data_IF_822665278381
#
_entry.id   IF_822665278381
#
_cell.length_a   1.000
_cell.length_b   1.000
_cell.length_c   1.000
_cell.angle_alpha   90.00
_cell.angle_beta   90.00
_cell.angle_gamma   90.00
#
_symmetry.space_group_name_H-M   'P 1'
#
loop_
_entity.id
_entity.type
_entity.pdbx_description
1 polymer ?
#
# COMPACT_ATOMS: atom_id res chain seq x y z
N UNK A 1 4.35 13.10 -1.24
CA UNK A 1 6.09 13.18 -1.24
C UNK A 1 6.73 14.42 -1.00
N UNK A 2 6.34 15.61 -1.19
CA UNK A 2 6.94 16.68 -1.13
C UNK A 2 7.01 16.88 0.54
N UNK A 3 5.39 16.88 0.73
CA UNK A 3 5.10 17.23 2.30
C UNK A 3 5.96 16.09 3.50
N UNK A 4 6.16 15.16 2.82
CA UNK A 4 7.03 14.14 3.95
C UNK A 4 8.55 14.77 3.88
N UNK A 5 9.23 14.59 2.24
CA UNK A 5 10.45 15.68 2.59
C UNK A 5 10.55 16.68 3.35
N UNK A 6 9.71 17.72 3.46
CA UNK A 6 9.25 18.78 4.70
C UNK A 6 9.39 18.47 5.57
N UNK A 7 8.44 17.84 6.27
CA UNK A 7 7.98 17.52 7.22
C UNK A 7 9.14 16.50 8.17
N UNK A 8 10.20 15.39 7.58
CA UNK A 8 11.04 14.90 8.04
C UNK A 8 12.18 16.43 7.70
N UNK A 9 12.72 16.73 6.78
CA UNK A 9 13.46 18.11 6.75
C UNK A 9 13.84 18.73 7.81
N UNK A 10 12.46 19.22 8.00
CA UNK A 10 12.15 20.47 9.25
C UNK A 10 12.61 19.53 10.98
N UNK A 11 11.66 18.43 11.24
CA UNK A 11 11.74 17.22 12.29
C UNK A 11 13.33 17.08 12.38
N UNK A 12 14.32 16.74 10.85
CA UNK A 12 15.80 16.90 11.42
C UNK A 12 16.15 17.88 11.57
N UNK A 13 16.22 19.16 11.35
CA UNK A 13 16.78 20.67 12.11
C UNK A 13 16.67 20.83 13.11
N UNK A 14 15.12 20.38 13.92
CA UNK A 14 14.80 20.04 15.38
C UNK A 14 15.48 19.11 16.25
N UNK A 15 16.37 18.62 15.56
CA UNK A 15 17.44 17.47 16.25
C UNK A 15 16.44 16.41 16.55
N UNK A 16 15.25 16.16 16.24
CA UNK A 16 14.26 14.91 16.91
C UNK A 16 14.46 13.77 16.22
N UNK A 17 14.85 13.49 15.12
CA UNK A 17 15.19 12.80 14.16
C UNK A 17 16.64 12.67 13.43
N UNK A 18 17.74 11.49 13.55
CA UNK A 18 18.91 11.06 12.72
C UNK A 18 18.26 10.20 11.45
N UNK A 19 19.31 10.40 10.27
CA UNK A 19 19.23 10.13 9.56
C UNK A 19 20.61 10.24 8.76
N UNK A 20 20.79 9.02 8.10
CA UNK A 20 21.97 8.64 7.25
C UNK A 20 22.57 9.78 6.00
N UNK A 21 23.23 9.93 5.86
CA UNK A 21 23.86 11.56 5.30
C UNK A 21 23.77 10.89 3.84
N UNK A 22 23.47 11.49 2.60
CA UNK A 22 23.22 11.07 1.86
C UNK A 22 24.71 10.86 0.76
N UNK A 23 25.07 9.38 1.49
CA UNK A 23 26.57 8.88 0.47
C UNK A 23 25.92 8.41 -0.97
N UNK A 24 26.96 8.59 -1.98
CA UNK A 24 26.55 7.66 -3.44
C UNK A 24 26.03 6.69 -3.29
N UNK A 25 26.50 5.87 -2.72
CA UNK A 25 25.78 4.07 -2.76
C UNK A 25 24.42 4.12 -2.33
N UNK A 26 23.69 5.44 -1.96
CA UNK A 26 22.20 5.35 -1.23
C UNK A 26 21.60 5.16 -2.68
N UNK A 27 21.72 5.29 -3.50
CA UNK A 27 21.31 4.99 -4.97
C UNK A 27 20.67 3.97 -5.34
N UNK A 28 21.97 3.20 -5.16
CA UNK A 28 22.05 1.62 -5.88
C UNK A 28 21.40 1.20 -4.36
N UNK A 29 21.92 1.69 -3.36
CA UNK A 29 20.92 0.54 -2.08
C UNK A 29 19.42 0.57 -1.92
N UNK A 30 18.61 1.79 -3.19
CA UNK A 30 17.07 2.04 -3.00
C UNK A 30 16.65 1.71 -4.12
N UNK A 31 17.53 1.51 -5.43
CA UNK A 31 17.06 0.73 -6.18
C UNK A 31 16.74 -0.54 -6.32
N UNK A 32 15.69 -1.13 -6.47
CA UNK A 32 14.64 -0.55 -8.16
C UNK A 32 13.57 0.01 -7.14
N UNK A 33 13.31 0.14 -5.76
CA UNK A 33 12.18 1.00 -5.27
C UNK A 33 11.64 1.93 -5.83
N UNK A 34 12.17 3.21 -6.58
CA UNK A 34 10.90 4.48 -6.96
C UNK A 34 11.03 3.93 -8.38
N UNK A 35 11.48 2.98 -8.98
CA UNK A 35 10.97 2.63 -10.22
C UNK A 35 9.75 1.88 -9.98
N UNK A 36 9.50 1.32 -8.90
CA UNK A 36 7.98 0.35 -8.55
C UNK A 36 7.06 1.12 -8.47
N UNK A 37 7.33 1.92 -7.67
CA UNK A 37 7.05 3.17 -6.93
C UNK A 37 6.15 4.24 -7.98
N UNK A 38 6.76 4.15 -9.26
CA UNK A 38 6.20 5.43 -10.26
C UNK A 38 5.08 4.32 -10.94
N UNK A 39 5.72 2.87 -10.87
CA UNK A 39 4.79 1.95 -12.22
C UNK A 39 3.39 2.05 -10.60
N UNK A 40 3.60 1.82 -9.62
CA UNK A 40 2.09 1.67 -8.77
C UNK A 40 1.50 2.97 -9.28
N UNK A 41 2.01 4.10 -8.85
CA UNK A 41 1.38 5.25 -9.00
C UNK A 41 0.54 5.61 -10.40
N UNK A 42 1.26 5.26 -11.92
CA UNK A 42 0.92 5.29 -12.87
C UNK A 42 -0.15 4.49 -13.16
N UNK A 43 -0.12 2.77 -12.64
CA UNK A 43 -1.69 2.22 -12.62
C UNK A 43 -2.17 2.31 -11.77
N UNK A 44 -1.82 2.35 -11.06
CA UNK A 44 -3.40 2.80 -9.91
C UNK A 44 -3.65 3.94 -10.00
N UNK A 45 -3.22 5.19 -10.41
CA UNK A 45 -4.21 6.32 -11.03
C UNK A 45 -5.18 6.02 -11.87
N UNK A 46 -4.38 5.05 -13.06
CA UNK A 46 -5.18 4.73 -13.80
C UNK A 46 -6.47 3.54 -14.14
N UNK A 47 -6.20 2.82 -12.92
CA UNK A 47 -7.26 1.48 -12.56
C UNK A 47 -8.40 2.38 -11.74
N UNK A 48 -8.29 4.04 -11.15
CA UNK A 48 -8.91 4.94 -10.56
C UNK A 48 -9.95 5.28 -11.60
N UNK A 49 -9.81 5.43 -12.58
CA UNK A 49 -10.45 6.29 -13.77
C UNK A 49 -11.44 5.10 -14.59
N UNK A 50 -10.58 4.13 -14.92
CA UNK A 50 -11.79 3.13 -15.52
C UNK A 50 -12.60 1.87 -14.51
N UNK A 51 -12.37 1.98 -13.58
CA UNK A 51 -13.62 0.83 -13.05
C UNK A 51 -14.05 1.59 -11.32
N UNK A 52 -15.07 0.84 -11.48
CA UNK A 52 -16.24 1.46 -10.10
C UNK A 52 -15.01 1.07 -8.96
N UNK A 53 -15.06 1.61 -7.78
CA UNK A 53 -14.69 1.72 -6.48
C UNK A 53 -15.18 0.18 -6.06
N UNK A 54 -16.09 -0.35 -5.98
CA UNK A 54 -16.10 -1.71 -5.51
C UNK A 54 -15.20 -2.70 -6.10
N UNK A 55 -14.79 -2.70 -7.59
CA UNK A 55 -14.31 -3.48 -8.73
C UNK A 55 -13.17 -3.51 -8.26
N UNK A 56 -12.30 -2.40 -7.97
CA UNK A 56 -11.07 -2.02 -7.64
C UNK A 56 -10.51 -2.61 -6.33
N UNK A 57 -11.25 -2.76 -5.47
CA UNK A 57 -10.93 -3.07 -3.84
C UNK A 57 -11.14 -4.64 -4.17
N UNK A 58 -11.84 -5.56 -5.03
CA UNK A 58 -11.93 -6.66 -5.65
C UNK A 58 -10.63 -7.09 -6.19
N UNK A 59 -10.54 -6.53 -7.18
CA UNK A 59 -9.47 -6.56 -8.05
C UNK A 59 -8.14 -6.46 -6.71
N UNK A 60 -8.19 -5.08 -6.33
CA UNK A 60 -6.46 -5.19 -5.33
C UNK A 60 -6.20 -6.29 -4.49
N UNK A 61 -7.01 -7.53 -4.05
CA UNK A 61 -7.46 -8.70 -3.12
C UNK A 61 -6.02 -9.69 -3.90
N UNK A 62 -6.02 -9.82 -4.80
CA UNK A 62 -5.25 -10.25 -6.02
C UNK A 62 -3.97 -10.20 -5.30
N UNK A 63 -3.27 -8.56 -5.26
CA UNK A 63 -2.24 -8.26 -4.45
C UNK A 63 -1.68 -8.98 -3.13
N UNK A 64 -2.93 -9.55 -2.42
CA UNK A 64 -2.18 -10.24 -1.65
C UNK A 64 -1.59 -11.59 -2.06
N UNK A 65 -1.84 -12.43 -2.65
CA UNK A 65 -1.64 -13.34 -3.13
C UNK A 65 -0.02 -13.09 -4.16
N UNK A 66 -0.14 -12.55 -4.66
CA UNK A 66 0.87 -11.58 -5.60
C UNK A 66 2.25 -11.63 -4.27
N UNK A 67 1.81 -11.04 -3.21
CA UNK A 67 3.06 -10.58 -2.02
C UNK A 67 3.50 -11.99 -0.92
N UNK A 68 2.11 -12.59 -0.97
CA UNK A 68 2.72 -13.70 -0.63
C UNK A 68 3.70 -14.57 -1.65
N UNK A 69 3.63 -14.71 -2.91
CA UNK A 69 4.68 -15.55 -3.58
C UNK A 69 6.05 -14.80 -3.43
N UNK A 70 5.79 -12.98 -3.92
CA UNK A 70 7.04 -12.27 -3.49
C UNK A 70 7.62 -12.36 -2.02
N UNK A 71 7.38 -13.05 -1.43
CA UNK A 71 8.07 -12.73 -0.18
C UNK A 71 8.93 -14.29 0.07
N UNK A 72 8.27 -15.21 -0.47
CA UNK A 72 8.58 -16.53 -0.89
C UNK A 72 9.99 -16.66 -1.79
N UNK A 73 9.91 -16.16 -2.83
CA UNK A 73 11.13 -15.90 -4.09
C UNK A 73 12.01 -14.63 -3.52
N UNK A 74 11.86 -13.51 -2.79
CA UNK A 74 12.31 -12.48 -2.63
C UNK A 74 13.22 -12.37 -1.27
N UNK A 75 12.30 -12.89 -0.41
CA UNK A 75 12.76 -13.01 0.95
C UNK A 75 12.85 -14.59 1.89
N UNK A 76 12.48 -15.34 0.80
CA UNK A 76 12.91 -16.77 1.25
C UNK A 76 11.83 -17.27 2.04
N UNK A 77 11.12 -16.71 2.69
CA UNK A 77 9.54 -16.70 4.03
C UNK A 77 8.62 -18.13 3.30
N UNK A 78 8.91 -18.88 4.03
CA UNK A 78 7.89 -19.91 3.52
C UNK A 78 6.94 -19.75 4.01
N UNK A 79 5.20 -19.89 4.05
CA UNK A 79 4.38 -19.57 4.31
C UNK A 79 3.65 -20.94 5.07
N UNK A 80 2.98 -20.84 6.17
CA UNK A 80 2.49 -22.31 6.76
C UNK A 80 1.18 -22.58 5.89
N UNK A 81 0.97 -23.63 5.90
CA UNK A 81 -0.43 -24.18 5.31
C UNK A 81 -1.97 -23.35 5.92
N UNK A 82 -2.08 -23.12 7.42
CA UNK A 82 -2.74 -21.87 7.61
C UNK A 82 -2.97 -20.70 7.00
N UNK A 83 -1.93 -20.07 6.99
CA UNK A 83 -1.73 -19.10 5.95
C UNK A 83 -2.00 -19.08 4.80
N UNK A 84 -1.69 -19.98 3.95
CA UNK A 84 -2.11 -20.35 2.34
C UNK A 84 -3.29 -20.75 2.63
N UNK A 85 -4.05 -21.25 3.19
CA UNK A 85 -5.79 -21.92 3.25
C UNK A 85 -6.25 -19.73 3.57
N UNK A 86 -6.13 -19.29 4.65
CA UNK A 86 -6.17 -18.09 4.48
C UNK A 86 -6.07 -17.28 3.57
N UNK A 87 -5.35 -17.29 2.60
CA UNK A 87 -5.30 -16.39 1.35
C UNK A 87 -5.99 -16.94 0.67
N UNK A 88 -5.60 -18.25 0.25
CA UNK A 88 -6.54 -18.76 -1.12
C UNK A 88 -8.24 -18.39 -0.62
N UNK A 89 -8.76 -18.71 1.06
CA UNK A 89 -9.97 -18.08 1.32
C UNK A 89 -9.91 -16.19 1.03
N UNK A 90 -9.49 -15.94 0.92
CA UNK A 90 -9.52 -14.46 0.54
C UNK A 90 -9.36 -14.24 -0.99
N UNK A 91 -8.94 -15.35 -1.98
CA UNK A 91 -8.91 -14.92 -3.21
C UNK A 91 -10.16 -15.60 -3.81
N UNK A 92 -10.62 -16.26 -3.29
CA UNK A 92 -12.21 -17.00 -3.42
C UNK A 92 -13.25 -15.89 -3.51
N UNK A 93 -13.19 -15.68 -1.97
CA UNK A 93 -14.29 -14.24 -1.82
C UNK A 93 -13.77 -13.19 -3.16
N UNK A 94 -12.94 -12.68 -3.23
CA UNK A 94 -12.63 -12.20 -4.45
C UNK A 94 -13.05 -12.20 -6.08
N UNK A 95 -12.72 -13.54 -6.30
CA UNK A 95 -13.11 -14.29 -7.26
C UNK A 95 -14.72 -14.24 -7.46
N UNK A 96 -15.62 -14.70 -6.47
CA UNK A 96 -17.04 -14.42 -5.81
C UNK A 96 -17.68 -12.72 -6.37
N UNK A 97 -17.09 -12.46 -5.61
CA UNK A 97 -17.19 -10.62 -5.84
C UNK A 97 -17.74 -10.49 -6.96
N UNK A 98 -16.19 -10.34 -7.90
CA UNK A 98 -16.13 -10.41 -9.22
C UNK A 98 -16.76 -10.57 -10.54
N UNK A 99 -17.65 -12.44 -10.00
CA UNK A 99 -18.23 -13.27 -10.62
C UNK A 99 -19.86 -12.60 -11.85
N UNK A 100 -20.32 -11.38 -10.87
CA UNK A 100 -21.53 -10.71 -11.84
C UNK A 100 -21.28 -9.31 -11.64
N UNK A 101 -20.16 -8.84 -12.56
CA UNK A 101 -19.93 -7.72 -13.10
C UNK A 101 -20.38 -6.93 -14.10
N UNK A 102 -21.22 -6.44 -14.07
CA UNK A 102 -21.75 -5.80 -15.27
C UNK A 102 -21.22 -4.99 -16.03
N UNK A 103 -19.93 -3.91 -15.53
CA UNK A 103 -18.93 -3.29 -16.17
C UNK A 103 -17.04 -3.91 -16.16
N UNK A 104 -17.70 -4.83 -16.58
CA UNK A 104 -16.36 -5.42 -17.12
C UNK A 104 -15.35 -4.87 -18.12
N UNK A 105 -14.42 -4.35 -18.10
CA UNK A 105 -13.70 -3.26 -19.00
C UNK A 105 -12.09 -3.77 -18.74
N UNK A 106 -11.88 -4.88 -19.88
CA UNK A 106 -10.56 -5.70 -20.05
C UNK A 106 -9.13 -4.93 -19.44
N UNK A 107 -9.22 -3.22 -20.05
CA UNK A 107 -8.11 -2.61 -20.02
C UNK A 107 -8.21 -2.25 -18.50
N UNK A 108 -9.50 -1.33 -17.72
CA UNK A 108 -9.06 -1.30 -16.32
C UNK A 108 -8.87 -2.52 -15.42
N UNK A 109 -9.03 -3.55 -15.70
CA UNK A 109 -8.60 -5.10 -15.31
C UNK A 109 -6.95 -5.31 -15.29
N UNK A 110 -6.76 -5.07 -16.36
CA UNK A 110 -4.93 -5.15 -17.22
C UNK A 110 -4.56 -4.24 -15.80
N UNK A 111 -5.11 -3.05 -15.97
CA UNK A 111 -4.14 -1.93 -15.25
C UNK A 111 -4.24 -2.15 -13.70
N UNK A 112 -5.34 -2.42 -13.17
CA UNK A 112 -4.98 -2.68 -11.59
C UNK A 112 -4.49 -4.08 -11.15
N UNK A 113 -4.49 -5.48 -11.97
CA UNK A 113 -3.18 -6.25 -11.83
C UNK A 113 -2.10 -6.29 -12.05
N UNK A 114 -1.85 -5.28 -12.74
CA UNK A 114 -0.41 -4.73 -13.07
C UNK A 114 -0.20 -4.19 -11.66
N UNK A 115 -0.95 -2.92 -11.40
CA UNK A 115 -0.99 -2.23 -10.00
C UNK A 115 -0.58 -3.16 -8.71
N UNK A 116 -1.51 -3.86 -8.95
CA UNK A 116 -1.23 -5.17 -7.72
C UNK A 116 0.08 -5.75 -8.09
N UNK A 117 0.79 -6.16 -8.85
CA UNK A 117 2.05 -6.54 -9.19
C UNK A 117 2.71 -5.73 -8.37
N UNK A 118 2.96 -4.23 -8.97
CA UNK A 118 4.10 -3.35 -8.48
C UNK A 118 3.63 -3.10 -7.13
N UNK A 119 2.19 -3.43 -6.42
CA UNK A 119 2.19 -2.86 -4.94
C UNK A 119 2.79 -4.08 -4.06
N UNK A 120 2.36 -4.89 -4.75
CA UNK A 120 3.30 -7.02 -3.88
C UNK A 120 4.92 -6.81 -4.13
N UNK A 121 5.47 -6.48 -5.06
CA UNK A 121 7.05 -5.84 -5.50
C UNK A 121 7.04 -4.81 -4.34
N UNK A 122 6.42 -3.55 -4.12
CA UNK A 122 7.08 -2.52 -3.43
C UNK A 122 6.99 -3.08 -1.96
N UNK A 123 5.68 -3.95 -1.32
CA UNK A 123 5.81 -4.10 -0.18
C UNK A 123 6.97 -5.12 0.30
N UNK A 124 7.02 -5.75 -0.47
CA UNK A 124 8.20 -7.17 -0.54
C UNK A 124 10.25 -6.73 -0.31
N UNK A 125 10.33 -5.42 -1.22
CA UNK A 125 11.44 -5.05 -1.34
C UNK A 125 11.36 -3.92 -0.59
N UNK A 126 10.48 -3.16 -0.13
CA UNK A 126 10.40 -2.49 1.53
C UNK A 126 11.06 -3.00 2.86
N UNK A 127 10.10 -4.21 2.50
CA UNK A 127 10.26 -4.61 3.53
C UNK A 127 11.93 -5.72 3.98
N UNK A 128 12.21 -6.51 2.51
CA UNK A 128 13.58 -6.44 2.46
C UNK A 128 15.15 -5.79 3.08
N UNK A 129 14.70 -4.56 2.32
CA UNK A 129 15.66 -3.25 3.08
C UNK A 129 15.64 -2.71 4.21
N UNK A 130 13.71 -2.67 4.65
CA UNK A 130 14.08 -2.34 6.14
C UNK A 130 14.79 -3.29 6.99
N UNK A 131 14.96 -4.67 6.83
CA UNK A 131 15.38 -5.88 7.27
C UNK A 131 17.10 -6.29 7.55
N UNK A 132 17.68 -5.41 6.16
CA UNK A 132 19.20 -5.57 5.78
C UNK A 132 19.54 -4.23 6.92
N UNK A 133 18.69 -3.14 7.29
CA UNK A 133 19.04 -2.18 8.45
C UNK A 133 19.51 -1.18 7.91
N UNK A 134 20.53 -1.48 6.38
CA UNK A 134 21.40 -0.53 5.85
C UNK A 134 20.99 1.53 6.07
N UNK A 135 19.81 1.48 5.95
CA UNK A 135 19.54 3.26 5.66
C UNK A 135 18.14 3.17 6.47
N UNK A 136 17.65 2.48 7.49
CA UNK A 136 16.84 2.71 8.88
C UNK A 136 15.46 2.83 8.09
N UNK A 137 14.52 2.75 9.05
CA UNK A 137 13.14 3.49 8.19
C UNK A 137 13.01 4.89 7.93
N UNK A 138 13.32 5.62 8.65
CA UNK A 138 13.92 6.93 8.82
C UNK A 138 14.18 7.38 7.08
N UNK A 139 15.70 6.51 6.90
CA UNK A 139 16.14 7.39 6.05
C UNK A 139 15.70 6.73 4.40
N UNK A 140 15.02 5.38 4.71
CA UNK A 140 14.80 4.52 3.77
C UNK A 140 12.99 5.66 3.37
N UNK A 141 12.14 6.06 3.74
CA UNK A 141 11.16 7.05 3.52
C UNK A 141 11.40 8.60 3.13
N UNK A 142 13.02 8.99 3.24
CA UNK A 142 13.26 9.91 2.76
C UNK A 142 13.87 9.80 1.47
N UNK A 143 14.58 9.23 1.15
CA UNK A 143 15.23 8.85 0.26
C UNK A 143 14.33 8.00 -0.68
N UNK A 144 13.41 7.38 -0.58
CA UNK A 144 12.22 6.76 -1.75
C UNK A 144 11.62 7.92 -2.33
N UNK A 145 11.13 9.31 -0.91
CA UNK A 145 10.03 10.13 -1.59
C UNK A 145 10.94 11.09 -2.09
N UNK A 146 12.33 11.55 -2.05
CA UNK A 146 13.02 12.25 -2.33
C UNK A 146 13.41 11.87 -4.51
N UNK A 147 14.04 10.82 -4.25
CA UNK A 147 13.51 9.84 -5.63
C UNK A 147 12.77 9.41 -6.42
N UNK A 148 11.50 10.04 -5.96
CA UNK A 148 10.34 9.69 -6.39
C UNK A 148 9.66 10.84 -6.99
N UNK A 149 10.41 12.34 -6.61
CA UNK A 149 9.68 13.70 -6.77
C UNK A 149 10.25 13.78 -8.37
N UNK A 150 11.35 13.51 -8.63
CA UNK A 150 12.06 14.16 -10.06
C UNK A 150 11.61 13.14 -11.30
N UNK A 151 11.14 11.33 -11.23
CA UNK A 151 9.90 10.94 -12.17
C UNK A 151 8.95 11.37 -11.72
N UNK A 152 8.38 11.96 -11.25
CA UNK A 152 6.72 12.14 -10.35
C UNK A 152 6.53 13.37 -11.18
N UNK A 153 7.51 14.46 -10.73
CA UNK A 153 7.37 15.95 -11.94
C UNK A 153 7.79 15.61 -13.63
N UNK A 154 8.43 14.87 -13.73
CA UNK A 154 8.76 14.79 -15.31
C UNK A 154 7.43 13.89 -15.83
N UNK A 155 6.26 13.12 -15.35
CA UNK A 155 5.33 12.21 -15.17
C UNK A 155 4.03 13.36 -15.54
N UNK A 156 3.75 14.23 -14.49
CA UNK A 156 2.92 15.28 -14.39
C UNK A 156 3.50 15.95 -15.76
N UNK A 157 4.48 16.63 -16.24
CA UNK A 157 4.62 17.23 -17.43
C UNK A 157 4.68 17.22 -18.39
N UNK A 158 5.02 15.31 -18.55
CA UNK A 158 4.54 14.74 -20.32
C UNK A 158 2.97 14.69 -19.62
N UNK A 159 2.27 14.51 -18.83
CA UNK A 159 0.90 14.44 -19.07
C UNK A 159 -0.29 15.56 -19.18
N UNK A 160 0.85 16.84 -18.67
CA UNK A 160 0.30 18.08 -18.54
C UNK A 160 -0.90 18.22 -18.01
N UNK A 161 -0.45 17.95 -16.72
CA UNK A 161 -1.07 17.74 -15.48
C UNK A 161 -0.61 19.11 -14.95
N UNK A 162 0.78 19.53 -15.08
CA UNK A 162 1.16 20.98 -14.33
C UNK A 162 0.38 21.89 -15.24
N UNK A 163 0.12 22.23 -16.24
CA UNK A 163 -0.80 23.10 -16.59
C UNK A 163 -2.46 23.00 -16.14
N UNK A 164 -2.80 22.18 -16.13
CA UNK A 164 -4.52 21.91 -15.60
C UNK A 164 -4.37 22.39 -13.87
N UNK A 165 -3.64 21.82 -12.94
CA UNK A 165 -3.28 22.41 -12.16
C UNK A 165 -2.67 23.88 -11.97
N UNK A 166 -1.97 24.79 -12.73
CA UNK A 166 -1.95 25.77 -12.45
C UNK A 166 -3.06 26.67 -12.89
N UNK A 167 -4.17 26.36 -13.48
CA UNK A 167 -5.11 27.15 -13.90
C UNK A 167 -6.24 26.43 -12.50
N UNK A 168 -6.22 26.02 -12.09
CA UNK A 168 -7.27 25.50 -10.63
C UNK A 168 -7.72 26.74 -10.42
N UNK A 169 -8.80 26.89 -10.45
CA UNK A 169 -9.86 28.21 -9.77
C UNK A 169 -9.81 28.34 -8.28
N UNK A 170 -9.13 27.53 -7.93
CA UNK A 170 -9.77 27.40 -6.32
C UNK A 170 -8.05 27.63 -5.26
N UNK A 171 -7.17 28.54 -5.98
CA UNK A 171 -5.89 28.45 -5.48
C UNK A 171 -5.95 29.46 -4.09
N UNK A 172 -6.64 30.67 -4.78
CA UNK A 172 -7.30 31.40 -3.54
C UNK A 172 -8.15 31.08 -2.70
N UNK A 173 -8.26 30.34 -2.76
CA UNK A 173 -9.94 29.88 -2.02
C UNK A 173 -8.97 28.99 -0.69
N UNK A 174 -9.02 30.19 0.77
CA UNK A 174 -8.21 29.29 2.47
C UNK A 174 -8.92 28.14 2.58
N UNK A 175 -10.21 27.83 2.31
CA UNK A 175 -10.27 26.53 2.84
C UNK A 175 -10.10 25.76 2.08
N UNK A 176 -9.59 26.11 0.49
CA UNK A 176 -9.39 24.87 -0.19
C UNK A 176 -8.35 24.68 0.23
N UNK A 177 -6.98 25.55 0.40
CA UNK A 177 -5.18 25.07 0.54
C UNK A 177 -5.51 25.01 1.86
N UNK A 178 -6.32 24.83 2.74
CA UNK A 178 -6.15 24.38 3.95
C UNK A 178 -6.21 22.74 4.00
N UNK A 179 -7.53 22.35 3.53
CA UNK A 179 -8.20 21.30 3.05
C UNK A 179 -6.65 20.59 2.00
N UNK A 180 -6.11 20.93 1.27
CA UNK A 180 -5.31 20.38 0.54
C UNK A 180 -4.00 20.11 1.59
N UNK A 181 -3.22 20.95 2.27
CA UNK A 181 -2.45 20.79 2.98
C UNK A 181 -2.77 19.61 4.04
N UNK A 182 -3.43 19.88 4.87
CA UNK A 182 -4.32 18.91 5.72
C UNK A 182 -3.62 16.75 4.72
N UNK A 183 -4.77 17.31 3.38
CA UNK A 183 -4.72 16.04 3.22
C UNK A 183 -2.98 15.64 2.68
N UNK A 184 -2.47 16.36 2.35
CA UNK A 184 -0.98 15.90 2.14
C UNK A 184 -0.20 15.59 3.18
N UNK A 185 -0.81 16.31 4.37
CA UNK A 185 0.47 15.87 5.80
C UNK A 185 -0.31 14.09 6.08
N UNK A 186 -1.66 13.83 6.03
CA UNK A 186 -2.53 12.87 6.15
C UNK A 186 -1.49 11.79 5.10
N UNK A 187 -1.39 12.17 3.71
CA UNK A 187 -0.52 11.19 3.34
C UNK A 187 0.73 10.98 3.60
N UNK A 188 1.49 11.72 4.14
CA UNK A 188 2.67 11.45 4.93
C UNK A 188 2.40 10.36 6.56
N UNK A 189 1.63 10.74 7.28
CA UNK A 189 0.99 9.94 8.38
C UNK A 189 0.32 8.59 7.41
N UNK A 190 -0.01 8.57 6.70
CA UNK A 190 -0.39 7.08 6.28
C UNK A 190 0.72 6.46 5.70
N UNK A 191 2.15 6.50 4.54
CA UNK A 191 3.24 6.72 4.55
C UNK A 191 4.10 6.12 5.97
N UNK A 192 4.18 6.84 6.48
CA UNK A 192 4.98 6.04 7.79
C UNK A 192 4.24 5.12 8.87
N UNK A 193 2.60 5.20 8.37
CA UNK A 193 2.42 3.84 8.94
C UNK A 193 2.12 3.05 8.44
N UNK A 194 2.52 2.98 6.97
CA UNK A 194 2.43 1.76 6.56
C UNK A 194 4.01 0.93 6.77
N UNK A 195 5.12 1.74 6.42
CA UNK A 195 6.22 2.01 6.50
C UNK A 195 6.75 1.13 8.33
N UNK A 196 5.97 1.63 9.37
CA UNK A 196 6.12 1.18 10.81
C UNK A 196 5.19 -0.34 10.94
N UNK A 197 4.63 -0.06 10.15
CA UNK A 197 3.33 -1.88 9.95
C UNK A 197 4.37 -3.14 9.15
N UNK A 198 4.92 -2.70 8.35
CA UNK A 198 6.03 -2.96 7.65
C UNK A 198 7.24 -3.39 8.28
N UNK A 199 7.63 -2.91 9.49
CA UNK A 199 9.07 -3.08 9.67
C UNK A 199 8.26 -4.22 10.97
N UNK A 200 7.50 -3.99 11.73
CA UNK A 200 7.33 -5.09 12.87
C UNK A 200 6.49 -6.43 12.21
N UNK A 201 5.92 -6.25 11.14
CA UNK A 201 4.88 -7.35 10.68
C UNK A 201 5.81 -8.16 9.46
N UNK A 202 5.04 -8.50 8.80
CA UNK A 202 5.48 -9.00 6.93
C UNK A 202 4.78 -7.95 6.11
N UNK A 203 5.37 -8.54 4.63
CA UNK A 203 4.91 -7.37 3.99
C UNK A 203 3.56 -8.08 3.68
N UNK A 204 3.21 -9.31 3.76
CA UNK A 204 1.97 -10.14 3.54
C UNK A 204 1.00 -9.73 4.78
N UNK A 205 1.21 -9.40 5.93
CA UNK A 205 0.77 -9.01 7.00
C UNK A 205 0.36 -7.27 6.58
N UNK A 206 0.71 -6.54 6.04
CA UNK A 206 0.72 -5.14 6.00
C UNK A 206 -0.17 -4.99 4.73
N UNK A 207 0.07 -6.21 3.61
CA UNK A 207 -1.02 -6.19 2.77
C UNK A 207 -2.71 -6.60 3.00
N UNK A 208 -2.81 -7.62 4.28
CA UNK A 208 -3.63 -8.12 4.17
C UNK A 208 -4.67 -7.13 5.35
N UNK A 209 -3.73 -6.25 6.48
CA UNK A 209 -4.27 -5.41 6.96
C UNK A 209 -5.03 -4.15 5.77
N UNK A 210 -3.73 -3.46 4.88
CA UNK A 210 -4.35 -2.86 4.27
C UNK A 210 -5.23 -2.95 3.18
N UNK A 211 -5.21 -4.49 2.99
CA UNK A 211 -7.03 -4.98 1.90
C UNK A 211 -8.39 -4.68 3.64
N UNK A 212 -7.98 -5.13 4.67
CA UNK A 212 -9.18 -5.02 5.86
C UNK A 212 -9.42 -3.23 5.66
N UNK A 213 -8.53 -2.44 6.18
CA UNK A 213 -8.82 -1.09 5.87
C UNK A 213 -9.51 -0.63 4.60
N UNK A 214 -8.80 -1.37 3.52
CA UNK A 214 -9.70 -0.70 2.24
C UNK A 214 -11.40 -1.49 2.05
N UNK A 215 -11.59 -2.41 2.96
CA UNK A 215 -12.98 -2.81 3.31
C UNK A 215 -13.59 -2.40 4.08
N UNK A 216 -13.27 -1.05 5.05
CA UNK A 216 -13.88 -0.97 6.22
C UNK A 216 -14.25 0.57 5.19
N UNK A 217 -13.63 1.24 4.58
CA UNK A 217 -13.80 2.38 3.68
C UNK A 217 -15.09 2.04 2.66
N UNK A 218 -15.00 1.01 2.09
CA UNK A 218 -16.08 0.55 0.95
C UNK A 218 -17.03 0.44 1.74
N UNK A 219 -17.32 -0.15 2.93
CA UNK A 219 -18.43 -0.47 3.75
C UNK A 219 -19.34 1.34 4.39
N UNK A 220 -18.28 1.89 4.62
CA UNK A 220 -18.46 3.46 4.90
C UNK A 220 -19.17 4.24 3.63
N UNK A 221 -18.17 4.10 2.32
CA UNK A 221 -18.99 4.54 0.91
C UNK A 221 -19.90 3.95 0.60
N UNK A 222 -20.56 2.67 0.94
CA UNK A 222 -21.87 2.39 1.07
C UNK A 222 -22.98 3.48 1.49
N UNK A 223 -22.61 2.94 3.10
CA UNK A 223 -23.65 4.34 3.73
C UNK A 223 -23.30 5.46 3.20
N UNK A 224 -22.59 5.85 3.26
CA UNK A 224 -22.39 7.64 2.37
C UNK A 224 -22.53 8.10 1.44
N UNK A 225 -22.01 7.28 0.95
CA UNK A 225 -21.59 7.68 -0.81
C UNK A 225 -23.06 7.55 -1.64
N UNK A 226 -23.81 7.18 -1.13
CA UNK A 226 -25.60 7.17 -2.40
C UNK A 226 -25.16 6.08 -3.60
N UNK A 227 -23.74 6.31 -4.05
CA UNK A 227 -23.86 5.79 -5.28
C UNK A 227 -23.11 4.51 -5.22
N UNK A 228 -23.43 3.53 -4.53
CA UNK A 228 -23.32 2.28 -4.55
C UNK A 228 -24.50 1.32 -4.97
N UNK A 229 -24.30 0.62 -6.21
CA UNK A 229 -25.36 -0.32 -6.48
C UNK A 229 -25.19 -1.65 -6.17
N UNK A 230 -26.09 -1.41 -4.85
CA UNK A 230 -26.05 -3.26 -3.93
C UNK A 230 -26.11 -4.32 -5.17
N UNK A 231 -24.87 -5.05 -4.95
CA UNK A 231 -24.97 -6.89 -5.69
C UNK A 231 -25.23 -8.31 -4.43
N UNK A 232 -26.00 -8.72 -3.93
CA UNK A 232 -25.81 -10.02 -3.29
C UNK A 232 -25.08 -10.79 -3.22
N UNK A 233 -24.14 -10.78 -4.67
CA UNK A 233 -23.17 -11.61 -4.99
C UNK A 233 -21.80 -10.97 -4.42
N UNK A 234 -21.77 -9.67 -4.95
CA UNK A 234 -20.35 -8.73 -4.45
C UNK A 234 -20.28 -8.68 -2.75
N UNK A 235 -21.98 -8.76 -1.90
CA UNK A 235 -21.57 -8.18 -0.45
C UNK A 235 -21.38 -9.91 0.09
N UNK A 236 -21.89 -11.30 -0.77
CA UNK A 236 -21.00 -12.22 0.06
C UNK A 236 -20.09 -12.36 -0.33
N UNK A 237 -19.04 -12.23 -1.54
CA UNK A 237 -17.70 -12.34 -1.68
C UNK A 237 -16.75 -11.70 -0.95
N UNK A 238 -17.25 -10.38 -0.40
CA UNK A 238 -16.79 -9.24 0.25
C UNK A 238 -16.50 -10.14 1.66
N UNK A 239 -17.59 -10.55 2.28
CA UNK A 239 -18.10 -11.24 3.43
C UNK A 239 -16.89 -12.30 3.81
N UNK A 240 -16.94 -13.48 2.59
CA UNK A 240 -16.08 -15.19 2.43
C UNK A 240 -14.57 -14.22 2.83
N UNK A 241 -14.16 -12.82 1.77
CA UNK A 241 -12.81 -12.50 2.37
C UNK A 241 -12.27 -11.66 3.37
N UNK A 242 -13.38 -10.92 3.76
CA UNK A 242 -12.98 -10.54 5.11
C UNK A 242 -12.52 -11.32 6.11
N UNK A 243 -13.67 -12.60 6.10
CA UNK A 243 -13.44 -13.75 7.37
C UNK A 243 -12.45 -14.40 7.03
N UNK A 244 -11.80 -14.85 5.59
CA UNK A 244 -10.31 -15.03 5.49
C UNK A 244 -9.23 -14.14 6.00
N UNK A 245 -9.36 -13.04 5.63
CA UNK A 245 -8.63 -11.72 6.39
C UNK A 245 -8.62 -12.15 7.95
N UNK A 246 -9.63 -11.93 8.56
CA UNK A 246 -9.32 -12.09 10.34
C UNK A 246 -9.24 -13.56 10.43
N UNK A 247 -9.23 -14.34 9.66
CA UNK A 247 -8.34 -15.69 9.95
C UNK A 247 -6.72 -15.86 9.65
N UNK A 248 -6.48 -15.15 8.57
CA UNK A 248 -4.97 -15.21 8.55
C UNK A 248 -4.51 -14.17 9.88
N UNK A 249 -5.08 -12.79 10.07
CA UNK A 249 -4.71 -11.94 11.23
C UNK A 249 -4.71 -12.91 12.43
N UNK A 250 -5.86 -13.79 13.12
CA UNK A 250 -5.88 -14.29 14.00
C UNK A 250 -5.13 -15.85 14.38
N UNK A 251 -4.59 -16.55 13.48
CA UNK A 251 -3.42 -17.32 13.03
C UNK A 251 -2.07 -16.81 13.40
N UNK A 252 -1.63 -15.69 12.25
CA UNK A 252 -0.59 -15.07 12.55
C UNK A 252 -0.45 -14.32 13.81
N UNK A 253 -0.86 -13.72 14.73
CA UNK A 253 -0.75 -12.96 16.02
C UNK A 253 -0.47 -14.18 16.97
N UNK A 254 -1.29 -15.24 17.00
CA UNK A 254 -1.43 -16.64 17.79
C UNK A 254 -0.36 -17.31 18.10
N UNK A 255 0.39 -17.48 16.38
CA UNK A 255 1.41 -17.61 16.22
C UNK A 255 3.05 -16.74 16.77
N UNK A 256 2.81 -15.81 16.97
CA UNK A 256 3.15 -15.09 17.13
C UNK A 256 3.27 -15.13 18.48
N UNK A 257 2.36 -15.47 19.37
CA UNK A 257 2.52 -15.39 21.09
C UNK A 257 3.00 -16.65 21.75
N UNK A 258 2.84 -17.74 20.73
CA UNK A 258 3.37 -18.77 21.30
C UNK A 258 5.09 -18.92 20.96
N UNK A 259 5.04 -17.98 20.10
CA UNK A 259 6.79 -18.24 19.46
C UNK A 259 7.60 -17.47 20.73
N UNK A 260 6.70 -16.47 21.56
CA UNK A 260 7.36 -15.26 22.54
C UNK A 260 6.82 -16.26 23.99
N UNK A 261 6.04 -17.06 23.99
CA UNK A 261 5.88 -17.90 25.34
C UNK A 261 6.31 -18.90 25.25
N UNK A 262 7.33 -19.24 24.41
CA UNK A 262 8.11 -20.72 24.18
C UNK A 262 9.86 -19.74 24.48
N UNK A 263 10.16 -18.45 24.40
CA UNK A 263 11.68 -17.79 24.47
C UNK A 263 11.79 -17.19 25.83
N UNK A 264 11.19 -17.70 27.42
CA UNK A 264 11.62 -16.97 28.34
C UNK A 264 12.65 -17.97 29.10
N UNK A 265 13.48 -18.48 29.02
CA UNK A 265 14.48 -19.67 29.75
C UNK A 265 15.50 -19.78 28.74
N UNK A 266 16.08 -18.79 27.97
CA UNK A 266 18.10 -18.53 27.31
C UNK A 266 18.27 -17.57 27.28
N UNK A 267 18.28 -16.12 28.29
CA UNK A 267 19.08 -15.53 28.67
C UNK A 267 19.71 -15.86 30.06
N UNK A 268 20.98 -15.67 30.27
CA UNK A 268 21.87 -15.74 31.45
C UNK A 268 21.12 -14.85 32.69
#
# INVERSE_FOLDING_TARGET
MTATILVLFVAKRIGLLSFPSLERGTFKKIWPLPLIYVGNMVFGLGGTKELSLPMLTVLRRFSILMTMVGELYILGVRPSLAVQLSVYTMIIGAVIAASNDLAFSLEGYILVLLNDVFTATNGVYMKQKLDTAELGKHGLMFYNSLFMVAPGLAIAWMTGDLVVVSQFPLWGDPLFLAQFLSSCFMGFVLTYSIIVCTMYNSALTTTVIGCLKNICITYLGMVIGGDYIFSWVNFVGINVSVTGSLVYTWVTFKRKEKSATVRPTMAV
#
